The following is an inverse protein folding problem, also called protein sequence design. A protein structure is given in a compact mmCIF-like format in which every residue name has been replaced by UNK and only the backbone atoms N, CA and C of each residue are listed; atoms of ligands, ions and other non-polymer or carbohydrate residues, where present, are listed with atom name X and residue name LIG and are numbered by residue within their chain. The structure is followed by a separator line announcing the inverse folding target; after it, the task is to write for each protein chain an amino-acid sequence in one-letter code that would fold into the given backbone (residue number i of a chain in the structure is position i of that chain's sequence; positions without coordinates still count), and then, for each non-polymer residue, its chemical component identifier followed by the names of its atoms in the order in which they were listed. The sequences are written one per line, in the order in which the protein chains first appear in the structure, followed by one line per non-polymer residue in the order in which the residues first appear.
data_IF_254268865342
#
_entry.id   IF_254268865342
#
_cell.length_a   1.000
_cell.length_b   1.000
_cell.length_c   1.000
_cell.angle_alpha   90.00
_cell.angle_beta   90.00
_cell.angle_gamma   90.00
#
_symmetry.space_group_name_H-M   'P 1'
#
loop_
_entity.id
_entity.type
_entity.pdbx_description
1 polymer ?
#
# COMPACT_ATOMS: atom_id res chain seq x y z
N UNK A 1 38.08 -19.49 -19.15
CA UNK A 1 38.04 -19.71 -17.70
C UNK A 1 38.20 -18.82 -16.50
N UNK A 2 37.19 -19.34 -15.62
CA UNK A 2 37.18 -17.59 -15.19
C UNK A 2 38.01 -17.33 -14.16
N UNK A 3 37.44 -15.54 -14.13
CA UNK A 3 37.95 -14.36 -13.44
C UNK A 3 36.98 -13.88 -11.93
N UNK A 4 37.60 -14.83 -11.26
CA UNK A 4 36.68 -14.56 -9.66
C UNK A 4 36.98 -12.90 -9.57
N UNK A 5 36.09 -12.19 -9.53
CA UNK A 5 36.00 -11.11 -8.94
C UNK A 5 35.74 -11.07 -7.00
N UNK A 6 36.74 -10.73 -6.28
CA UNK A 6 36.47 -10.63 -4.86
C UNK A 6 35.69 -9.56 -4.38
N UNK A 7 34.47 -9.77 -3.86
CA UNK A 7 34.07 -8.32 -3.43
C UNK A 7 34.27 -8.30 -1.97
N UNK A 8 34.72 -7.08 -1.71
CA UNK A 8 35.21 -6.72 -0.67
C UNK A 8 34.00 -6.16 0.13
N UNK A 9 33.96 -7.46 1.19
CA UNK A 9 32.96 -7.20 2.02
C UNK A 9 33.75 -5.78 3.30
N UNK A 10 33.40 -4.53 3.67
CA UNK A 10 33.59 -3.91 4.83
C UNK A 10 33.02 -4.15 5.86
N UNK A 11 33.64 -4.70 6.66
CA UNK A 11 32.35 -5.37 8.19
C UNK A 11 33.20 -4.21 9.43
N UNK A 12 32.91 -2.70 9.34
CA UNK A 12 33.24 -2.36 10.31
C UNK A 12 32.36 -2.37 11.50
N UNK A 13 33.12 -3.33 12.59
CA UNK A 13 32.35 -3.44 13.60
C UNK A 13 32.85 -2.36 14.65
N UNK A 14 32.58 -1.51 14.70
CA UNK A 14 32.10 -0.71 15.66
C UNK A 14 31.33 -0.70 16.53
N UNK A 15 31.72 -1.27 18.40
CA UNK A 15 30.94 -1.56 19.70
C UNK A 15 29.96 -0.78 19.75
N UNK A 16 29.31 0.11 18.50
CA UNK A 16 28.56 1.42 19.38
C UNK A 16 27.57 1.59 18.24
N UNK A 17 27.28 0.85 17.83
CA UNK A 17 26.24 1.53 16.10
C UNK A 17 25.17 0.61 16.58
N UNK A 18 23.97 1.59 17.59
CA UNK A 18 22.43 1.21 17.21
C UNK A 18 21.87 1.33 15.76
N UNK A 19 22.16 1.54 15.01
CA UNK A 19 22.03 1.32 13.36
C UNK A 19 22.83 0.35 12.87
N UNK A 20 21.74 -1.09 12.04
CA UNK A 20 22.58 -1.81 11.09
C UNK A 20 21.65 -1.45 9.61
N UNK A 21 22.51 -1.39 8.59
CA UNK A 21 22.13 -0.96 7.40
C UNK A 21 22.75 -2.80 6.64
N UNK A 22 21.29 -2.71 5.99
CA UNK A 22 21.35 -4.29 4.89
C UNK A 22 20.86 -3.45 3.47
N UNK A 23 22.09 -3.18 2.44
CA UNK A 23 21.90 -3.07 1.25
C UNK A 23 21.52 -4.05 0.41
N UNK A 24 20.73 -3.87 -0.81
CA UNK A 24 20.14 -5.00 -1.48
C UNK A 24 20.46 -3.63 -2.88
N UNK A 25 19.80 -4.65 -4.44
CA UNK A 25 20.09 -3.91 -5.56
C UNK A 25 18.98 -2.97 -5.79
N UNK A 26 17.74 -3.30 -4.96
CA UNK A 26 16.62 -3.01 -5.41
C UNK A 26 16.24 -1.96 -4.20
N UNK A 27 16.63 -1.50 -2.61
CA UNK A 27 16.29 -1.06 -1.91
C UNK A 27 17.25 -1.08 -0.45
N UNK A 28 17.29 -0.07 0.34
CA UNK A 28 18.07 -0.19 1.78
C UNK A 28 17.04 -0.45 2.80
N UNK A 29 17.79 -1.23 4.08
CA UNK A 29 16.78 -1.79 5.09
C UNK A 29 17.72 -0.55 6.10
N UNK A 30 17.28 -0.35 7.22
CA UNK A 30 17.94 0.61 8.63
C UNK A 30 17.48 -0.03 9.22
N UNK A 31 17.82 -0.77 10.33
CA UNK A 31 17.21 -1.59 11.82
C UNK A 31 17.80 -0.26 12.86
N UNK A 32 17.07 0.34 13.35
CA UNK A 32 17.63 1.50 14.27
C UNK A 32 16.95 0.44 16.19
N UNK A 33 18.26 0.13 16.29
CA UNK A 33 17.97 -0.43 17.61
C UNK A 33 17.40 -0.25 18.55
N UNK A 34 16.21 -0.27 18.81
CA UNK A 34 14.87 0.01 19.98
C UNK A 34 14.31 0.81 19.44
N UNK A 35 14.14 1.01 18.36
CA UNK A 35 13.36 2.05 17.09
C UNK A 35 12.77 1.34 15.93
N UNK A 36 12.45 2.21 15.24
CA UNK A 36 11.65 2.09 13.73
C UNK A 36 12.88 1.41 12.81
N UNK A 37 12.67 0.36 11.97
CA UNK A 37 13.39 0.21 10.66
C UNK A 37 12.87 0.81 9.69
N UNK A 38 13.58 1.42 9.01
CA UNK A 38 13.52 2.43 8.01
C UNK A 38 13.87 1.53 6.82
N UNK A 39 13.26 2.05 5.25
CA UNK A 39 13.11 1.42 4.23
C UNK A 39 12.94 2.20 3.03
N UNK A 40 13.86 2.46 1.86
CA UNK A 40 14.05 3.34 0.77
C UNK A 40 14.71 2.98 0.01
N UNK A 41 14.64 3.63 -1.24
CA UNK A 41 15.08 3.21 -2.64
C UNK A 41 16.34 4.12 -2.13
N UNK A 42 17.44 3.69 -2.52
CA UNK A 42 19.08 4.19 -2.87
C UNK A 42 19.12 5.72 -4.19
N UNK A 43 17.83 5.15 -5.05
CA UNK A 43 18.24 6.02 -5.97
C UNK A 43 16.60 7.47 -5.98
N UNK A 44 16.32 6.99 -4.73
CA UNK A 44 15.15 8.19 -4.28
C UNK A 44 15.38 9.87 -4.58
N UNK A 45 17.29 9.77 -4.09
CA UNK A 45 17.83 10.69 -3.98
C UNK A 45 17.62 11.11 -1.99
N UNK A 46 16.81 10.31 -0.97
CA UNK A 46 16.59 10.72 0.15
C UNK A 46 18.00 10.16 0.77
N UNK A 47 18.37 10.76 2.09
CA UNK A 47 19.43 10.80 2.27
C UNK A 47 19.45 10.52 3.86
N UNK A 48 20.36 9.61 4.30
CA UNK A 48 19.92 9.16 5.95
C UNK A 48 20.62 10.15 6.71
N UNK A 49 19.79 10.66 7.60
CA UNK A 49 20.66 11.49 9.10
C UNK A 49 21.00 10.64 9.96
N UNK A 50 21.98 10.85 10.66
CA UNK A 50 22.53 9.99 11.66
C UNK A 50 22.05 11.03 13.08
N UNK A 51 21.41 11.29 13.93
CA UNK A 51 21.12 12.29 14.90
C UNK A 51 20.55 11.22 16.30
N UNK A 52 21.61 11.73 17.60
CA UNK A 52 21.85 10.79 18.52
C UNK A 52 21.96 9.11 18.38
N UNK A 53 22.33 9.07 17.45
CA UNK A 53 22.56 7.39 16.95
C UNK A 53 21.36 6.80 16.37
N UNK A 54 20.19 7.27 15.64
CA UNK A 54 19.24 6.88 15.26
C UNK A 54 19.78 7.50 13.69
N UNK A 55 18.86 6.35 12.94
CA UNK A 55 18.96 6.90 11.19
C UNK A 55 17.44 7.39 11.49
N UNK A 56 17.59 9.16 10.57
CA UNK A 56 16.50 9.17 9.93
C UNK A 56 16.27 9.34 8.73
N UNK A 57 15.12 9.47 7.60
CA UNK A 57 15.06 9.68 6.02
C UNK A 57 15.14 11.33 6.46
N UNK A 58 15.86 12.02 5.45
CA UNK A 58 15.71 13.09 4.83
C UNK A 58 14.78 13.17 3.51
N UNK A 59 13.60 13.19 3.90
CA UNK A 59 12.55 12.59 2.46
C UNK A 59 12.40 14.21 2.03
N UNK A 60 12.17 15.08 2.27
CA UNK A 60 12.65 16.97 1.43
C UNK A 60 13.26 17.06 1.32
N UNK A 61 14.94 16.60 1.25
CA UNK A 61 16.08 16.59 1.00
C UNK A 61 16.81 17.72 1.47
N UNK A 62 16.29 18.14 2.77
CA UNK A 62 17.21 19.83 2.80
C UNK A 62 18.18 19.67 3.89
N UNK A 63 18.43 18.04 4.41
CA UNK A 63 19.64 18.09 4.72
C UNK A 63 19.87 18.38 6.02
N UNK A 64 18.31 18.69 7.11
CA UNK A 64 17.95 19.02 8.08
C UNK A 64 17.25 17.77 8.58
N UNK A 65 16.85 17.36 10.24
CA UNK A 65 15.91 16.40 10.74
C UNK A 65 14.64 17.26 10.99
N UNK A 66 13.60 17.24 9.85
CA UNK A 66 12.52 17.86 10.44
C UNK A 66 11.58 17.31 11.54
N UNK A 67 10.53 17.77 12.34
CA UNK A 67 9.83 17.01 13.22
C UNK A 67 8.85 15.98 12.63
N UNK A 68 8.19 16.40 11.46
CA UNK A 68 7.64 15.53 10.29
C UNK A 68 7.99 14.13 10.10
N UNK A 69 9.49 14.08 9.61
CA UNK A 69 10.53 13.13 9.70
C UNK A 69 10.95 12.18 10.86
N UNK A 70 11.03 12.82 11.51
CA UNK A 70 11.42 12.19 13.36
C UNK A 70 10.12 11.17 14.12
N UNK A 71 10.55 10.11 13.62
CA UNK A 71 9.71 8.71 13.80
C UNK A 71 9.52 8.71 15.51
N UNK A 72 10.78 9.81 15.86
CA UNK A 72 10.41 9.43 17.90
C UNK A 72 9.43 10.55 18.52
N UNK A 73 8.76 11.53 17.40
CA UNK A 73 7.75 12.05 17.85
C UNK A 73 6.15 11.53 17.43
N UNK A 74 5.20 12.02 18.52
CA UNK A 74 3.84 11.94 18.15
C UNK A 74 3.46 11.98 16.81
N UNK A 75 2.27 11.09 16.26
CA UNK A 75 1.93 11.05 14.71
C UNK A 75 1.37 12.59 14.66
N UNK A 76 0.35 13.15 15.60
CA UNK A 76 0.05 14.19 15.58
C UNK A 76 0.66 15.46 15.30
N UNK A 77 1.94 15.26 16.05
CA UNK A 77 3.21 16.25 15.93
C UNK A 77 3.69 16.49 14.92
N UNK A 78 4.10 15.03 13.92
CA UNK A 78 4.10 15.39 12.80
C UNK A 78 3.41 15.39 11.52
N UNK A 79 1.99 15.22 11.94
CA UNK A 79 0.96 15.49 10.79
C UNK A 79 0.97 17.07 10.61
N UNK A 80 0.92 17.53 12.18
CA UNK A 80 0.92 19.18 12.12
C UNK A 80 2.24 19.79 11.61
N UNK A 81 3.19 19.56 12.19
CA UNK A 81 4.78 19.88 11.03
C UNK A 81 4.34 19.77 9.76
N UNK A 82 4.25 18.59 9.45
CA UNK A 82 3.85 18.37 7.63
C UNK A 82 2.57 19.25 6.98
N UNK A 83 1.43 19.59 7.74
CA UNK A 83 0.51 19.98 7.26
C UNK A 83 1.13 22.00 6.85
N UNK A 84 2.07 22.24 7.96
CA UNK A 84 2.20 23.30 8.18
C UNK A 84 3.47 23.91 6.73
N UNK A 85 3.95 22.99 6.64
CA UNK A 85 4.96 23.16 5.57
C UNK A 85 4.28 22.93 4.00
N UNK A 86 3.26 22.36 4.13
CA UNK A 86 2.25 22.20 2.24
C UNK A 86 1.69 23.32 1.98
N UNK A 87 1.86 23.07 0.88
CA UNK A 87 1.17 24.00 -0.53
C UNK A 87 -0.51 24.08 -0.60
N UNK A 88 -1.41 24.67 -1.29
CA UNK A 88 -2.84 24.67 -1.38
C UNK A 88 -2.86 23.57 -2.49
N UNK A 89 -2.24 23.49 -3.64
CA UNK A 89 -1.60 22.27 -3.84
C UNK A 89 -1.29 21.31 -4.08
N UNK A 90 -0.69 21.02 -2.78
CA UNK A 90 0.01 20.06 -2.31
C UNK A 90 -0.88 19.42 -1.65
N UNK A 91 -1.97 20.28 -0.66
CA UNK A 91 -3.33 19.42 -0.07
C UNK A 91 -3.97 19.38 -0.98
N UNK A 92 -4.52 19.62 -1.89
CA UNK A 92 -5.45 19.58 -2.96
C UNK A 92 -5.36 18.28 -3.64
N UNK A 93 -3.88 17.85 -3.98
CA UNK A 93 -3.64 16.05 -4.62
C UNK A 93 -3.73 15.30 -3.37
N UNK A 94 -3.43 15.85 -1.85
CA UNK A 94 -3.47 14.48 -0.95
C UNK A 94 -5.45 14.82 -0.82
N UNK A 95 -6.29 15.52 -1.15
CA UNK A 95 -7.46 14.98 -1.15
C UNK A 95 -8.52 14.39 -2.42
N UNK A 96 -7.27 14.05 -3.35
CA UNK A 96 -8.00 13.40 -4.55
C UNK A 96 -7.66 11.76 -4.56
N UNK A 97 -8.51 11.25 -5.52
CA UNK A 97 -8.10 10.17 -6.25
C UNK A 97 -7.97 10.11 -7.21
N UNK A 98 -6.94 8.95 -7.54
CA UNK A 98 -6.85 8.57 -9.22
C UNK A 98 -8.14 7.71 -9.80
N UNK A 99 -8.10 8.22 -11.32
CA UNK A 99 -8.37 7.26 -12.24
C UNK A 99 -8.62 5.86 -11.67
N UNK A 100 -9.03 4.95 -11.98
CA UNK A 100 -9.37 3.12 -11.86
C UNK A 100 -7.92 2.85 -12.33
N UNK A 101 -6.74 2.26 -11.54
CA UNK A 101 -5.98 1.86 -12.16
C UNK A 101 -5.68 0.73 -12.69
N UNK A 102 -5.23 0.12 -14.06
CA UNK A 102 -5.12 -1.59 -13.87
C UNK A 102 -3.24 -1.25 -14.37
N UNK A 103 -3.21 -2.75 -13.44
CA UNK A 103 -1.63 -2.49 -13.89
C UNK A 103 -1.32 -3.92 -14.44
N UNK A 104 -0.55 -4.38 -15.84
CA UNK A 104 -0.44 -2.65 -16.22
C UNK A 104 -1.97 -2.19 -16.97
N UNK A 105 -1.27 -1.14 -17.26
CA UNK A 105 -2.54 0.14 -17.85
C UNK A 105 -3.21 -0.59 -18.84
N UNK A 106 -4.85 -0.51 -18.89
CA UNK A 106 -5.34 -1.31 -20.16
C UNK A 106 -5.11 -1.08 -21.76
N UNK A 107 -5.14 -1.50 -22.67
CA UNK A 107 -4.78 -0.94 -24.27
C UNK A 107 -5.55 -0.20 -24.80
N UNK A 108 -7.20 -0.41 -24.39
CA UNK A 108 -8.01 1.04 -24.96
C UNK A 108 -9.10 1.24 -24.11
N UNK A 109 -9.83 1.92 -24.49
CA UNK A 109 -10.86 2.55 -23.82
C UNK A 109 -10.26 3.89 -22.95
N UNK A 110 -11.40 4.38 -21.97
CA UNK A 110 -11.01 5.52 -21.02
C UNK A 110 -10.29 4.98 -19.94
N UNK A 111 -9.56 3.64 -19.86
CA UNK A 111 -8.85 3.32 -18.71
C UNK A 111 -7.42 3.12 -19.23
N UNK A 112 -7.11 3.79 -20.60
CA UNK A 112 -6.06 2.86 -21.35
C UNK A 112 -5.18 4.20 -20.99
N UNK A 113 -3.24 3.41 -21.10
CA UNK A 113 -2.57 3.90 -20.16
C UNK A 113 -1.42 4.23 -21.07
N UNK A 114 -0.32 4.78 -21.36
CA UNK A 114 0.71 5.23 -22.20
C UNK A 114 2.12 4.88 -21.29
N UNK A 115 2.68 4.26 -21.90
CA UNK A 115 3.90 4.00 -21.65
C UNK A 115 5.43 4.98 -22.67
N UNK A 116 5.92 5.96 -22.65
CA UNK A 116 6.90 6.53 -23.12
C UNK A 116 5.69 7.10 -24.14
N UNK A 117 4.25 7.15 -24.40
CA UNK A 117 3.69 7.83 -25.36
C UNK A 117 3.03 6.58 -26.09
N UNK A 118 3.40 5.18 -26.18
CA UNK A 118 3.10 4.47 -26.76
C UNK A 118 1.86 3.48 -25.79
N UNK A 119 1.29 2.34 -26.94
CA UNK A 119 0.45 1.31 -25.73
C UNK A 119 1.52 0.31 -25.25
N UNK A 120 1.13 0.08 -23.89
CA UNK A 120 2.13 -0.92 -23.18
C UNK A 120 2.78 -2.21 -24.03
N UNK A 121 1.82 -2.90 -25.28
CA UNK A 121 2.29 -3.66 -26.07
C UNK A 121 3.55 -3.55 -27.07
N UNK A 122 3.69 -2.12 -27.35
CA UNK A 122 4.54 -1.41 -28.34
C UNK A 122 5.58 -0.81 -27.74
N UNK A 123 5.71 -0.16 -26.72
CA UNK A 123 6.45 0.17 -25.54
C UNK A 123 7.88 -0.29 -25.51
N UNK A 124 7.45 -1.86 -25.17
CA UNK A 124 8.59 -2.71 -24.54
C UNK A 124 8.08 -2.50 -23.05
N UNK A 125 7.60 -1.88 -22.23
CA UNK A 125 7.05 -1.54 -21.08
C UNK A 125 7.32 -3.04 -20.20
N UNK A 126 7.76 -3.41 -19.24
CA UNK A 126 7.72 -4.19 -18.26
C UNK A 126 6.35 -4.64 -17.62
N UNK A 127 5.25 -5.41 -17.42
CA UNK A 127 4.32 -4.68 -16.70
C UNK A 127 3.74 -4.54 -14.98
N UNK A 128 5.24 -4.24 -14.50
CA UNK A 128 5.35 -3.16 -13.08
C UNK A 128 5.69 -2.07 -13.62
N UNK A 129 5.96 -1.52 -14.77
CA UNK A 129 6.28 -0.27 -15.26
C UNK A 129 5.46 1.03 -14.44
N UNK A 130 5.89 2.29 -14.37
CA UNK A 130 4.69 2.92 -14.15
C UNK A 130 4.67 3.95 -15.68
N UNK A 131 2.80 4.10 -15.94
CA UNK A 131 2.42 4.45 -17.16
C UNK A 131 2.48 6.22 -16.58
N UNK A 132 2.47 6.72 -17.99
CA UNK A 132 3.00 8.41 -18.08
C UNK A 132 1.87 8.77 -17.37
N UNK A 133 0.72 8.91 -17.42
CA UNK A 133 -0.75 9.30 -16.78
C UNK A 133 -0.07 8.86 -14.73
N UNK A 134 0.31 7.79 -14.66
CA UNK A 134 0.44 7.27 -13.16
C UNK A 134 1.68 8.58 -12.84
N UNK A 135 2.80 8.40 -13.62
CA UNK A 135 4.11 9.37 -13.40
C UNK A 135 3.27 10.60 -13.55
N UNK A 136 2.52 11.29 -13.94
CA UNK A 136 1.78 12.63 -14.09
C UNK A 136 1.11 13.19 -12.79
N UNK A 137 -0.03 11.97 -12.39
CA UNK A 137 -0.99 12.67 -11.34
C UNK A 137 0.05 12.28 -9.74
N UNK A 138 1.18 11.73 -9.92
CA UNK A 138 2.22 11.30 -8.20
C UNK A 138 2.87 12.90 -8.89
N UNK A 139 3.88 13.23 -10.31
CA UNK A 139 4.67 14.57 -9.76
C UNK A 139 3.90 15.49 -9.88
N UNK A 140 3.07 15.68 -10.69
CA UNK A 140 2.11 17.09 -11.44
C UNK A 140 1.02 17.36 -10.48
N UNK A 141 0.16 16.50 -9.75
CA UNK A 141 -0.83 16.46 -9.35
C UNK A 141 -0.81 16.46 -7.80
N UNK A 142 0.12 15.54 -7.81
CA UNK A 142 0.54 16.12 -5.77
C UNK A 142 -0.32 14.93 -5.13
N UNK A 143 -0.79 13.84 -6.23
CA UNK A 143 -1.88 12.52 -5.39
C UNK A 143 -1.25 11.20 -4.93
N UNK A 144 -1.77 11.36 -3.94
CA UNK A 144 -1.27 10.02 -2.79
C UNK A 144 -2.40 9.13 -2.97
N UNK A 145 -3.36 9.13 -3.51
CA UNK A 145 -4.41 8.10 -2.80
C UNK A 145 -5.39 7.17 -4.39
N UNK A 146 -4.47 5.97 -4.82
CA UNK A 146 -4.18 5.27 -5.97
C UNK A 146 -5.27 4.24 -5.92
N UNK A 147 -6.38 4.02 -6.86
CA UNK A 147 -7.64 3.44 -6.56
C UNK A 147 -7.04 1.82 -7.92
N UNK A 148 -6.73 0.86 -7.36
CA UNK A 148 -6.33 -0.42 -8.31
C UNK A 148 -7.55 -1.23 -8.77
N UNK A 149 -7.58 -1.63 -9.74
CA UNK A 149 -8.99 -2.23 -10.32
C UNK A 149 -8.38 -3.76 -10.47
N UNK A 150 -7.16 -3.91 -11.52
CA UNK A 150 -6.76 -4.68 -12.09
C UNK A 150 -5.08 -5.01 -11.79
N UNK A 151 -4.73 -6.57 -11.45
CA UNK A 151 -3.12 -6.46 -11.34
C UNK A 151 -2.78 -7.66 -12.36
N UNK A 152 -1.60 -7.83 -13.07
CA UNK A 152 -1.27 -9.39 -13.70
C UNK A 152 -0.98 -10.19 -12.84
N UNK A 153 -0.41 -10.10 -11.73
CA UNK A 153 0.14 -11.08 -10.97
C UNK A 153 0.65 -10.43 -9.43
N UNK A 154 0.75 -11.04 -8.71
CA UNK A 154 1.27 -10.63 -7.06
C UNK A 154 2.66 -10.08 -6.91
N UNK A 155 3.90 -10.65 -7.94
CA UNK A 155 4.57 -10.32 -7.78
C UNK A 155 4.78 -8.87 -9.00
N UNK A 156 4.09 -8.72 -9.60
CA UNK A 156 3.77 -7.47 -10.46
C UNK A 156 3.09 -6.28 -9.56
N UNK A 157 2.02 -6.78 -8.80
CA UNK A 157 1.63 -5.50 -8.18
C UNK A 157 2.95 -5.19 -6.82
N UNK A 158 3.42 -6.22 -6.38
CA UNK A 158 4.35 -5.77 -5.18
C UNK A 158 5.35 -4.79 -6.40
N UNK A 159 6.20 -4.94 -7.23
CA UNK A 159 7.17 -4.59 -8.09
C UNK A 159 6.49 -3.14 -8.45
N UNK A 160 5.22 -3.59 -8.90
CA UNK A 160 4.69 -1.52 -9.45
C UNK A 160 4.84 -0.71 -7.83
N UNK A 161 4.20 -1.32 -6.94
CA UNK A 161 4.01 -0.79 -5.67
C UNK A 161 5.34 0.29 -5.23
N UNK A 162 6.07 -1.16 -5.20
CA UNK A 162 7.71 -0.11 -5.20
C UNK A 162 8.17 0.60 -6.02
N UNK A 163 8.08 1.10 -6.92
CA UNK A 163 8.47 1.87 -8.14
C UNK A 163 7.58 2.72 -7.68
N UNK A 164 6.21 2.97 -7.77
CA UNK A 164 5.26 4.20 -7.39
C UNK A 164 5.40 4.73 -5.88
N UNK A 165 6.12 4.04 -4.87
CA UNK A 165 6.71 4.54 -3.56
C UNK A 165 8.08 5.20 -3.88
N UNK A 166 8.88 4.96 -5.07
CA UNK A 166 10.42 4.97 -4.66
C UNK A 166 10.35 6.50 -5.60
N UNK A 167 9.39 6.28 -6.55
CA UNK A 167 8.86 7.91 -7.60
C UNK A 167 8.01 8.54 -6.58
N UNK A 168 7.41 8.57 -5.50
CA UNK A 168 6.52 9.34 -4.50
C UNK A 168 7.44 9.66 -3.40
N UNK A 169 8.86 8.91 -3.37
CA UNK A 169 9.64 9.30 -2.25
C UNK A 169 10.55 10.27 -2.88
N UNK A 170 11.03 9.75 -3.88
CA UNK A 170 11.65 10.88 -4.83
C UNK A 170 11.39 12.33 -4.72
N UNK A 171 10.23 12.91 -5.05
CA UNK A 171 9.47 14.07 -4.76
C UNK A 171 9.22 14.99 -3.68
N UNK A 172 9.11 16.13 -3.89
CA UNK A 172 8.13 16.66 -2.43
C UNK A 172 9.07 16.44 -0.95
N UNK A 173 7.99 15.99 -0.07
CA UNK A 173 8.10 15.92 1.23
C UNK A 173 7.75 14.41 1.41
N UNK A 174 8.06 13.50 0.08
CA UNK A 174 8.63 12.31 -0.06
C UNK A 174 7.19 11.72 0.84
N UNK A 175 5.86 12.44 0.72
CA UNK A 175 4.85 11.61 1.49
C UNK A 175 4.87 9.86 0.39
N UNK A 176 4.02 9.17 0.71
CA UNK A 176 4.33 7.64 0.68
C UNK A 176 2.86 7.58 -0.15
N UNK A 177 2.31 6.92 -1.35
CA UNK A 177 1.03 6.45 -1.74
C UNK A 177 0.84 5.53 -0.90
N UNK A 178 -1.16 6.06 -0.90
CA UNK A 178 -1.72 4.90 -0.74
C UNK A 178 -2.32 4.57 -1.34
N UNK A 179 -2.37 3.10 -1.75
CA UNK A 179 -2.81 2.03 -2.26
C UNK A 179 -4.29 1.48 -2.13
N UNK A 180 -5.53 1.58 -2.64
CA UNK A 180 -6.62 1.00 -2.29
C UNK A 180 -7.54 0.05 -3.60
N UNK A 181 -8.04 -0.64 -3.15
CA UNK A 181 -8.55 -1.67 -3.86
C UNK A 181 -10.22 -1.96 -3.29
N UNK A 182 -11.13 -2.50 -4.04
CA UNK A 182 -12.17 -3.17 -3.67
C UNK A 182 -12.10 -4.41 -3.19
N UNK A 183 -13.18 -5.08 -2.93
CA UNK A 183 -12.37 -6.20 -2.05
C UNK A 183 -12.18 -7.79 -3.14
N UNK A 184 -11.43 -8.13 -3.04
CA UNK A 184 -10.37 -9.38 -3.62
C UNK A 184 -10.63 -10.39 -3.56
N UNK A 185 -10.85 -10.75 -2.27
CA UNK A 185 -11.29 -12.22 -1.74
C UNK A 185 -12.62 -12.89 -2.10
N UNK A 186 -13.18 -12.37 -3.28
CA UNK A 186 -14.75 -13.38 -3.61
C UNK A 186 -14.55 -14.44 -4.63
N UNK A 187 -15.56 -15.49 -4.41
CA UNK A 187 -15.03 -16.67 -5.46
C UNK A 187 -15.68 -16.71 -6.92
N UNK A 188 -15.74 -15.46 -7.19
CA UNK A 188 -15.93 -15.25 -8.66
C UNK A 188 -15.02 -14.15 -9.64
N UNK A 189 -14.35 -14.18 -10.08
CA UNK A 189 -13.33 -14.10 -11.14
C UNK A 189 -13.59 -13.14 -12.30
N UNK A 190 -15.31 -12.88 -12.48
CA UNK A 190 -16.36 -12.54 -13.42
C UNK A 190 -17.16 -11.41 -12.89
N UNK A 191 -17.22 -11.04 -11.69
CA UNK A 191 -18.29 -10.08 -11.12
C UNK A 191 -17.46 -8.29 -11.32
N UNK A 192 -18.00 -7.37 -11.38
CA UNK A 192 -17.76 -6.26 -11.84
C UNK A 192 -16.94 -5.88 -10.97
N UNK A 193 -16.39 -6.28 -9.78
CA UNK A 193 -15.87 -5.68 -8.75
C UNK A 193 -15.13 -6.63 -8.61
N UNK A 194 -14.87 -7.97 -9.54
CA UNK A 194 -13.69 -9.12 -9.16
C UNK A 194 -13.13 -9.46 -10.69
N UNK A 195 -13.56 -8.64 -11.31
CA UNK A 195 -12.71 -8.45 -13.10
C UNK A 195 -11.27 -8.36 -12.55
N UNK A 196 -10.76 -8.77 -12.75
CA UNK A 196 -9.04 -8.44 -12.61
C UNK A 196 -8.35 -8.85 -11.75
N UNK A 197 -8.89 -9.94 -10.56
CA UNK A 197 -8.28 -10.50 -9.31
C UNK A 197 -6.97 -11.19 -10.36
N UNK A 198 -5.86 -10.74 -11.07
CA UNK A 198 -4.96 -11.32 -11.36
C UNK A 198 -4.21 -10.93 -9.86
N UNK A 199 -3.11 -11.38 -9.67
CA UNK A 199 -2.15 -12.26 -8.57
C UNK A 199 -3.44 -13.04 -7.24
N UNK A 200 -2.95 -13.98 -7.31
CA UNK A 200 -3.79 -14.99 -6.65
C UNK A 200 -3.69 -15.04 -5.49
N UNK A 201 -5.06 -14.20 -5.12
CA UNK A 201 -5.24 -14.11 -3.46
C UNK A 201 -6.15 -15.63 -3.04
N UNK A 202 -6.00 -15.70 -1.62
CA UNK A 202 -7.32 -16.74 -1.36
C UNK A 202 -8.58 -16.74 -1.74
N UNK A 203 -9.33 -17.78 -2.09
CA UNK A 203 -10.68 -17.52 -2.13
C UNK A 203 -11.83 -18.01 -1.16
N UNK A 204 -12.56 -16.95 -0.97
CA UNK A 204 -13.26 -17.08 0.28
C UNK A 204 -15.00 -17.37 -0.09
N UNK A 205 -15.54 -17.69 0.31
CA UNK A 205 -17.27 -16.89 0.56
C UNK A 205 -17.50 -15.69 0.66
N UNK A 206 -18.78 -15.13 -0.30
CA UNK A 206 -18.83 -13.92 -0.19
C UNK A 206 -19.38 -13.40 1.24
N UNK A 207 -19.10 -11.72 1.54
CA UNK A 207 -19.55 -11.69 3.09
C UNK A 207 -20.56 -12.05 3.61
N UNK A 208 -21.68 -12.33 2.95
CA UNK A 208 -23.22 -13.07 3.34
C UNK A 208 -22.98 -14.55 3.35
N UNK A 209 -22.21 -15.12 2.75
CA UNK A 209 -21.74 -16.49 2.56
C UNK A 209 -20.95 -16.57 4.03
N UNK A 210 -20.11 -15.84 4.22
CA UNK A 210 -18.94 -15.87 5.38
C UNK A 210 -20.33 -15.58 6.84
N UNK A 211 -21.31 -14.82 6.94
CA UNK A 211 -21.96 -14.27 7.91
C UNK A 211 -22.93 -15.10 8.02
N UNK A 212 -23.26 -16.99 6.99
CA UNK A 212 -24.36 -17.67 7.15
C UNK A 212 -23.54 -18.68 8.61
N UNK A 213 -22.29 -18.57 8.84
CA UNK A 213 -21.41 -19.68 9.76
C UNK A 213 -21.93 -18.86 11.43
N UNK A 214 -22.39 -17.75 11.18
CA UNK A 214 -22.76 -17.08 12.58
C UNK A 214 -21.23 -17.04 13.78
N UNK A 215 -20.51 -17.06 13.05
CA UNK A 215 -19.06 -17.17 13.62
C UNK A 215 -17.91 -16.00 13.50
N UNK A 216 -17.67 -15.14 14.34
CA UNK A 216 -16.96 -13.60 14.65
C UNK A 216 -15.57 -14.05 14.24
N UNK A 217 -15.21 -15.24 14.69
CA UNK A 217 -14.08 -15.88 15.25
C UNK A 217 -13.66 -16.41 13.56
N UNK A 218 -14.31 -16.58 12.89
CA UNK A 218 -14.17 -16.97 11.55
C UNK A 218 -14.06 -15.57 10.72
N UNK A 219 -14.53 -14.97 10.71
CA UNK A 219 -14.54 -13.57 10.20
C UNK A 219 -13.41 -12.89 10.39
N UNK A 220 -12.90 -12.89 11.73
CA UNK A 220 -11.76 -12.20 12.01
C UNK A 220 -10.52 -12.98 11.60
N UNK A 221 -10.46 -14.23 11.52
CA UNK A 221 -9.59 -15.13 10.82
C UNK A 221 -8.95 -14.37 9.24
N UNK A 222 -10.55 -14.55 8.50
CA UNK A 222 -10.90 -14.43 7.39
C UNK A 222 -9.71 -12.72 6.94
N UNK A 223 -10.45 -12.05 7.49
CA UNK A 223 -9.87 -10.65 7.65
C UNK A 223 -7.93 -10.80 7.96
N UNK A 224 -7.78 -11.15 8.82
CA UNK A 224 -6.08 -11.51 9.00
C UNK A 224 -5.60 -12.47 7.88
N UNK A 225 -5.86 -13.05 7.31
CA UNK A 225 -5.38 -13.80 6.19
C UNK A 225 -5.58 -12.44 4.65
N UNK A 226 -6.79 -12.06 4.38
CA UNK A 226 -6.92 -10.56 3.71
C UNK A 226 -6.02 -9.61 3.84
N UNK A 227 -6.22 -9.19 5.47
CA UNK A 227 -4.86 -8.12 4.91
C UNK A 227 -3.12 -8.31 5.09
N UNK A 228 -2.95 -9.88 5.22
CA UNK A 228 -1.74 -10.13 5.07
C UNK A 228 -1.33 -10.11 3.66
N UNK A 229 -2.03 -10.64 2.85
CA UNK A 229 -2.16 -11.23 1.08
C UNK A 229 -2.54 -9.17 0.49
N UNK A 230 -3.26 -8.41 1.19
CA UNK A 230 -2.97 -7.24 0.61
C UNK A 230 -1.76 -6.38 0.85
N UNK A 231 -1.27 -6.53 1.98
CA UNK A 231 -0.25 -5.95 2.35
C UNK A 231 1.15 -6.56 1.19
N UNK A 232 0.73 -7.73 0.84
CA UNK A 232 1.78 -8.41 -0.08
C UNK A 232 1.84 -7.99 -1.47
N UNK A 233 0.27 -7.62 -1.49
CA UNK A 233 0.36 -7.15 -3.03
C UNK A 233 0.44 -4.93 -3.19
N UNK A 234 0.82 -4.44 -1.95
CA UNK A 234 1.53 -3.20 -1.45
C UNK A 234 -0.41 -2.42 -0.79
N UNK A 235 -1.41 -2.90 -0.92
CA UNK A 235 -2.49 -2.29 -0.97
C UNK A 235 -2.61 -2.27 0.50
N UNK A 236 -3.14 -1.00 0.66
CA UNK A 236 -2.72 -0.17 2.46
C UNK A 236 -4.29 -0.10 3.17
N UNK A 237 -5.01 -0.06 1.88
CA UNK A 237 -6.53 0.90 1.90
C UNK A 237 -7.80 -0.22 1.53
N UNK A 238 -8.63 -1.23 2.33
CA UNK A 238 -9.21 -1.94 1.54
C UNK A 238 -10.87 -1.31 1.35
N UNK A 239 -11.56 -1.12 0.78
CA UNK A 239 -12.87 -0.49 0.30
C UNK A 239 -13.83 -1.58 0.43
N UNK A 240 -13.98 -1.98 1.65
CA UNK A 240 -14.83 -2.92 2.10
C UNK A 240 -14.77 -2.59 4.06
N UNK A 241 -15.32 -3.29 5.11
CA UNK A 241 -16.29 -3.93 4.54
C UNK A 241 -17.79 -3.68 4.10
N UNK A 242 -18.47 -3.69 3.02
CA UNK A 242 -20.26 -3.68 2.94
C UNK A 242 -20.92 -3.73 4.49
N UNK A 243 -21.20 -2.69 4.92
CA UNK A 243 -21.59 -2.70 6.34
C UNK A 243 -23.45 -2.30 6.25
N UNK A 244 -23.62 -2.43 5.00
CA UNK A 244 -25.36 -2.12 4.60
C UNK A 244 -26.20 -3.30 5.42
N UNK A 245 -27.31 -3.25 5.89
CA UNK A 245 -28.28 -4.09 6.35
C UNK A 245 -29.36 -4.68 4.82
N UNK A 246 -28.99 -6.09 4.46
CA UNK A 246 -29.52 -6.74 3.15
C UNK A 246 -31.24 -6.45 3.84
N UNK A 247 -31.83 -5.74 3.72
CA UNK A 247 -33.45 -5.76 4.05
C UNK A 247 -34.47 -5.86 3.01
N UNK A 248 -33.71 -5.42 1.60
CA UNK A 248 -34.40 -6.07 0.66
C UNK A 248 -33.46 -6.65 -0.73
N UNK A 249 -34.07 -8.35 -0.56
CA UNK A 249 -32.82 -9.25 -1.50
C UNK A 249 -32.92 -8.86 -3.05
N UNK A 250 -33.73 -8.17 -3.39
CA UNK A 250 -33.62 -7.35 -5.04
C UNK A 250 -32.63 -6.63 -5.40
N UNK A 251 -32.31 -5.96 -4.19
CA UNK A 251 -30.79 -5.14 -4.35
C UNK A 251 -29.56 -5.93 -5.20
N UNK A 252 -28.77 -5.77 -6.03
CA UNK A 252 -28.00 -6.37 -6.59
C UNK A 252 -26.46 -6.31 -6.05
N UNK A 253 -26.47 -5.50 -4.59
CA UNK A 253 -25.22 -6.07 -4.35
C UNK A 253 -25.35 -6.84 -2.43
N UNK A 254 -26.95 -7.32 -2.26
CA UNK A 254 -27.17 -7.65 -1.23
C UNK A 254 -25.94 -8.72 -0.72
N UNK A 255 -25.54 -9.69 -1.89
CA UNK A 255 -24.41 -10.46 -1.54
C UNK A 255 -22.96 -9.66 -0.68
N UNK A 256 -22.87 -8.94 -0.76
CA UNK A 256 -21.56 -8.43 -0.43
C UNK A 256 -22.17 -7.66 0.94
N UNK A 257 -22.77 -7.63 1.93
CA UNK A 257 -23.50 -7.43 3.29
C UNK A 257 -23.12 -8.71 4.02
N UNK A 258 -23.65 -8.15 5.00
CA UNK A 258 -22.95 -9.04 6.43
C UNK A 258 -24.34 -9.60 6.93
N UNK A 259 -25.59 -9.30 6.11
CA UNK A 259 -27.42 -10.10 6.46
C UNK A 259 -27.74 -8.87 6.90
N UNK A 260 -29.50 -9.28 7.30
CA UNK A 260 -29.96 -8.38 7.26
C UNK A 260 -30.59 -7.95 9.46
N UNK A 261 -29.84 -8.52 10.46
CA UNK A 261 -29.76 -8.80 11.85
C UNK A 261 -29.07 -7.36 11.90
N UNK A 262 -29.52 -6.64 12.42
CA UNK A 262 -28.37 -5.55 13.00
C UNK A 262 -27.30 -5.93 14.18
N UNK A 263 -27.54 -6.53 14.74
CA UNK A 263 -26.46 -7.06 15.58
C UNK A 263 -25.86 -8.05 15.27
N UNK A 264 -25.93 -8.60 14.60
CA UNK A 264 -24.98 -10.08 13.73
C UNK A 264 -23.99 -8.83 12.65
N UNK A 265 -24.53 -8.01 12.42
CA UNK A 265 -23.66 -7.31 11.47
C UNK A 265 -22.60 -6.39 12.04
N UNK A 266 -23.37 -6.43 13.11
CA UNK A 266 -22.62 -5.24 14.55
C UNK A 266 -21.10 -5.92 14.82
N UNK A 267 -21.49 -7.79 14.75
CA UNK A 267 -20.66 -8.47 15.67
C UNK A 267 -19.48 -8.64 14.38
N UNK A 268 -19.71 -8.74 13.44
CA UNK A 268 -19.15 -9.18 11.98
C UNK A 268 -17.82 -8.30 11.61
N UNK A 269 -18.64 -7.12 11.34
CA UNK A 269 -18.08 -6.26 11.00
C UNK A 269 -17.35 -5.67 11.74
N UNK A 270 -17.04 -5.84 13.54
CA UNK A 270 -16.46 -5.61 14.39
C UNK A 270 -15.00 -6.62 13.68
N UNK A 271 -15.11 -7.75 13.94
CA UNK A 271 -14.10 -9.13 13.79
C UNK A 271 -13.85 -8.95 12.35
N UNK A 272 -14.27 -8.24 11.23
CA UNK A 272 -13.60 -8.21 10.13
C UNK A 272 -12.78 -6.82 10.07
N UNK A 273 -12.70 -6.00 10.80
CA UNK A 273 -11.97 -4.44 11.23
C UNK A 273 -10.49 -4.87 11.68
N UNK A 274 -11.09 -5.50 13.28
CA UNK A 274 -10.19 -5.97 13.58
C UNK A 274 -9.28 -7.23 13.09
N UNK A 275 -9.81 -7.72 12.05
CA UNK A 275 -8.82 -8.75 11.52
C UNK A 275 -8.31 -8.13 10.69
N UNK A 276 -8.62 -7.21 9.91
CA UNK A 276 -7.37 -6.52 9.42
C UNK A 276 -6.66 -5.38 9.69
N UNK A 277 -6.93 -4.81 10.68
CA UNK A 277 -6.16 -3.56 11.01
C UNK A 277 -5.21 -4.02 12.49
N UNK A 278 -5.25 -5.17 12.53
CA UNK A 278 -4.36 -6.11 13.96
C UNK A 278 -3.43 -6.73 13.20
N UNK A 279 -2.13 -5.98 13.80
CA UNK A 279 -1.30 -6.99 13.27
C UNK A 279 -0.68 -8.08 14.74
N UNK A 280 -0.71 -9.74 14.08
CA UNK A 280 -0.43 -10.36 15.38
C UNK A 280 -1.36 -9.88 16.83
N UNK A 281 -2.81 -9.59 16.56
CA UNK A 281 -3.74 -9.21 17.95
C UNK A 281 -3.16 -7.74 18.84
N UNK A 282 -2.34 -7.06 18.24
CA UNK A 282 -1.62 -6.00 18.59
C UNK A 282 -1.89 -4.31 18.56
N UNK A 283 -3.07 -4.41 17.63
CA UNK A 283 -3.28 -2.99 16.41
C UNK A 283 -2.64 -3.26 15.52
N UNK A 284 -2.53 -1.59 14.87
CA UNK A 284 -2.10 -1.59 13.84
C UNK A 284 -0.27 -1.78 13.93
N UNK A 285 -0.10 -2.60 12.61
CA UNK A 285 0.86 -2.90 12.16
C UNK A 285 1.44 -2.89 11.19
N UNK A 286 2.22 -3.89 10.37
CA UNK A 286 3.26 -3.99 9.36
C UNK A 286 1.96 -4.69 8.11
N UNK A 287 1.14 -5.42 8.81
CA UNK A 287 0.31 -6.39 7.77
C UNK A 287 -1.40 -5.89 8.17
N UNK A 288 -1.30 -4.29 9.19
CA UNK A 288 -2.23 -3.50 9.01
C UNK A 288 -3.11 -3.22 7.69
N UNK A 289 -4.24 -3.20 7.44
CA UNK A 289 -4.76 -2.59 5.91
C UNK A 289 -6.12 -1.56 6.78
N UNK A 290 -6.04 -0.32 6.56
CA UNK A 290 -7.52 0.80 6.97
C UNK A 290 -8.59 -0.03 5.64
N UNK A 291 -10.27 -0.01 6.65
CA UNK A 291 -10.51 -0.19 6.01
C UNK A 291 -11.66 1.35 5.77
N UNK A 292 -12.70 1.60 4.77
CA UNK A 292 -13.23 2.92 4.29
C UNK A 292 -14.77 2.17 3.58
N UNK A 293 -15.41 2.49 4.79
CA UNK A 293 -16.91 2.23 4.93
C UNK A 293 -17.65 2.65 6.14
#
# INVERSE_FOLDING_TARGET
MNRFVFLLFFLLISCSDRVSIIENQDFTMIKNRGGKTLGYDPQSGVKILIVDNLAFKDLNKNNELDDYEDWRLPVEDRAEDLAGKLTIEDIAGLMLYSSHQSIPGAHQGWRSAKYGGLSFYESGAEPSDLSDEQIKFIEEDNLRHVLITNVKSSTVAAKWNNNIQSLSESIGFGIPVNISSDPRHGNDSYAEFTSGQGGRVSSWPSSLGLSASFDPNLMKEFGRVASIEYRSLGIATALSPQIDLASDPRWGRFEGTMGEDPNLVTDLARSYVDGFQSTNTKGWGVNSVKHHD
#
